data_IF_005597207932
#
_entry.id   IF_005597207932
#
_cell.length_a   1.000
_cell.length_b   1.000
_cell.length_c   1.000
_cell.angle_alpha   90.00
_cell.angle_beta   90.00
_cell.angle_gamma   90.00
#
_symmetry.space_group_name_H-M   'P 1'
#
loop_
_entity.id
_entity.type
_entity.pdbx_description
1 polymer ?
#
# COMPACT_ATOMS: atom_id res chain seq x y z
N UNK A 1 -2.25 14.71 -9.90
CA UNK A 1 -1.76 15.41 -11.15
C UNK A 1 -0.14 15.14 -11.11
N UNK A 2 1.09 15.53 -10.32
CA UNK A 2 2.51 15.09 -10.38
C UNK A 2 2.56 13.75 -11.47
N UNK A 3 1.81 12.42 -10.71
CA UNK A 3 2.00 11.24 -11.39
C UNK A 3 1.91 11.87 -13.12
N UNK A 4 0.73 12.26 -13.44
CA UNK A 4 0.20 12.45 -15.14
C UNK A 4 1.68 13.32 -15.90
N UNK A 5 2.14 14.29 -15.19
CA UNK A 5 2.92 14.68 -15.42
C UNK A 5 4.27 14.35 -15.74
N UNK A 6 4.93 13.31 -15.08
CA UNK A 6 6.15 12.86 -15.12
C UNK A 6 6.19 11.39 -15.86
N UNK A 7 4.64 11.31 -16.04
CA UNK A 7 4.27 9.59 -17.12
C UNK A 7 5.01 9.73 -18.11
N UNK A 8 5.57 9.05 -19.12
CA UNK A 8 5.86 9.01 -20.19
C UNK A 8 4.50 8.46 -21.14
N UNK A 9 4.94 8.54 -22.51
CA UNK A 9 4.13 8.22 -23.66
C UNK A 9 3.62 6.72 -22.97
N UNK A 10 2.17 6.81 -22.96
CA UNK A 10 1.80 5.07 -23.02
C UNK A 10 2.05 4.55 -21.84
N UNK A 11 2.56 5.10 -20.50
CA UNK A 11 2.52 4.78 -19.22
C UNK A 11 1.28 4.70 -18.84
N UNK A 12 1.22 3.52 -17.81
CA UNK A 12 0.07 3.21 -16.47
C UNK A 12 0.42 3.71 -15.59
N UNK A 13 -0.53 4.80 -14.96
CA UNK A 13 -0.05 5.33 -13.65
C UNK A 13 -1.04 4.13 -12.85
N UNK A 14 -0.97 3.63 -11.28
CA UNK A 14 -1.48 2.81 -10.79
C UNK A 14 -1.60 3.34 -9.77
N UNK A 15 -3.22 3.44 -9.12
CA UNK A 15 -4.30 3.74 -8.27
C UNK A 15 -3.20 2.81 -7.33
N UNK A 16 -3.17 3.41 -5.68
CA UNK A 16 -2.67 2.54 -5.04
C UNK A 16 -3.50 1.97 -3.61
N UNK A 17 -4.36 3.55 -3.57
CA UNK A 17 -5.25 4.02 -2.12
C UNK A 17 -5.63 4.93 -2.80
N UNK A 18 -6.89 5.81 -1.86
CA UNK A 18 -8.20 6.63 -1.80
C UNK A 18 -7.59 7.54 -0.56
N UNK A 19 -8.18 8.91 -0.39
CA UNK A 19 -8.55 9.85 0.56
C UNK A 19 -9.70 9.72 1.21
N UNK A 20 -10.26 8.45 1.53
CA UNK A 20 -11.56 8.72 2.19
C UNK A 20 -12.47 9.13 1.41
N UNK A 21 -13.21 10.62 1.99
CA UNK A 21 -14.45 10.24 1.53
C UNK A 21 -13.99 11.96 0.48
N UNK A 22 -13.00 12.27 0.56
CA UNK A 22 -12.36 13.21 -0.53
C UNK A 22 -12.41 12.95 -2.16
N UNK A 23 -12.55 13.38 -2.91
CA UNK A 23 -13.04 13.99 -4.14
C UNK A 23 -11.33 14.53 -4.55
N UNK A 24 -10.81 13.91 -5.66
CA UNK A 24 -10.07 14.29 -6.34
C UNK A 24 -10.09 14.49 -7.72
N UNK A 25 -9.91 15.58 -8.77
CA UNK A 25 -10.27 16.15 -9.62
C UNK A 25 -8.71 15.47 -10.07
N UNK A 26 -9.18 15.31 -11.81
CA UNK A 26 -8.18 14.90 -12.47
C UNK A 26 -8.26 15.42 -13.71
N UNK A 27 -7.33 16.05 -14.04
CA UNK A 27 -6.62 16.90 -15.31
C UNK A 27 -6.64 15.66 -16.48
N UNK A 28 -7.55 15.16 -17.63
CA UNK A 28 -7.28 14.36 -18.43
C UNK A 28 -7.04 15.00 -19.36
N UNK A 29 -7.32 16.13 -19.93
CA UNK A 29 -7.18 16.87 -21.08
C UNK A 29 -5.92 17.01 -20.77
N UNK A 30 -4.79 16.90 -20.58
CA UNK A 30 -3.59 17.21 -20.68
C UNK A 30 -2.83 16.19 -21.01
N UNK A 31 -1.57 15.84 -20.05
CA UNK A 31 -0.99 14.98 -20.31
C UNK A 31 -1.43 13.08 -20.36
N UNK A 32 -2.21 13.41 -19.99
CA UNK A 32 -3.29 11.85 -19.74
C UNK A 32 -3.36 12.01 -20.81
N UNK A 33 -4.50 12.85 -22.06
CA UNK A 33 -4.70 12.61 -23.42
C UNK A 33 -3.46 12.62 -24.25
N UNK A 34 -2.73 13.39 -24.16
CA UNK A 34 -1.61 14.14 -25.23
C UNK A 34 -0.19 12.68 -24.96
N UNK A 35 -0.43 12.07 -24.11
CA UNK A 35 1.05 10.54 -23.91
C UNK A 35 -0.52 9.48 -23.98
N UNK A 36 -1.70 9.69 -24.11
CA UNK A 36 -2.15 8.25 -24.11
C UNK A 36 -1.49 7.69 -22.91
N UNK A 37 -1.94 7.99 -21.51
CA UNK A 37 -1.57 7.32 -20.59
C UNK A 37 -3.26 6.48 -19.94
N UNK A 38 -2.65 5.62 -18.91
CA UNK A 38 -3.77 4.42 -18.71
C UNK A 38 -3.98 4.60 -17.20
N UNK A 39 -4.97 5.05 -16.29
CA UNK A 39 -4.91 4.70 -15.03
C UNK A 39 -5.89 3.81 -14.98
N UNK A 40 -5.14 2.73 -13.76
CA UNK A 40 -5.94 1.59 -13.51
C UNK A 40 -5.48 1.75 -11.69
N UNK A 41 -7.00 0.67 -11.26
CA UNK A 41 -6.76 0.22 -9.87
C UNK A 41 -6.15 -0.47 -9.42
N UNK A 42 -5.81 -0.39 -8.14
CA UNK A 42 -4.74 -1.37 -7.96
C UNK A 42 -5.53 -2.30 -6.41
N UNK A 43 -5.88 -3.54 -6.38
CA UNK A 43 -6.63 -4.64 -4.95
C UNK A 43 -5.95 -5.77 -4.25
N UNK A 44 -5.58 -5.56 -3.50
CA UNK A 44 -4.50 -6.63 -2.86
C UNK A 44 -5.04 -7.73 -2.62
N UNK A 45 -7.15 -7.98 -2.51
CA UNK A 45 -7.73 -8.91 -1.83
C UNK A 45 -7.51 -10.16 -3.06
N UNK A 46 -7.39 -10.24 -4.35
CA UNK A 46 -7.64 -10.96 -5.21
C UNK A 46 -6.20 -11.52 -6.41
N UNK A 47 -6.18 -12.30 -6.03
CA UNK A 47 -5.01 -12.60 -7.53
C UNK A 47 -5.69 -11.91 -8.77
N UNK A 48 -4.13 -11.50 -9.51
CA UNK A 48 -4.29 -10.56 -10.99
C UNK A 48 -4.64 -12.09 -12.18
N UNK A 49 -5.95 -11.55 -13.11
CA UNK A 49 -6.31 -12.11 -13.35
C UNK A 49 -5.52 -13.38 -14.44
N UNK A 50 -4.79 -12.72 -15.29
CA UNK A 50 -3.37 -13.43 -16.04
C UNK A 50 -2.76 -14.47 -15.08
N UNK A 51 -3.02 -14.16 -13.83
CA UNK A 51 -2.08 -15.41 -12.54
C UNK A 51 -3.01 -16.53 -11.95
N UNK A 52 -4.32 -16.39 -12.26
CA UNK A 52 -5.31 -17.55 -11.25
C UNK A 52 -5.04 -18.72 -11.44
N UNK A 53 -4.75 -18.79 -13.06
CA UNK A 53 -4.65 -20.46 -13.52
C UNK A 53 -3.30 -21.24 -12.74
N UNK A 54 -2.71 -20.12 -12.08
CA UNK A 54 -1.72 -20.92 -11.58
C UNK A 54 -1.55 -20.80 -10.25
N UNK A 55 -2.39 -19.59 -9.33
CA UNK A 55 -1.88 -19.01 -8.39
C UNK A 55 -3.33 -18.74 -7.57
N UNK A 56 -3.46 -19.25 -6.59
CA UNK A 56 -4.52 -19.20 -5.57
C UNK A 56 -3.81 -18.39 -4.66
N UNK A 57 -5.01 -18.30 -3.13
CA UNK A 57 -4.55 -17.20 -2.31
C UNK A 57 -3.71 -17.64 -1.17
N UNK A 58 -4.08 -19.03 -0.93
CA UNK A 58 -2.98 -19.88 -0.15
C UNK A 58 -1.15 -19.42 -0.39
N UNK A 59 -1.21 -20.00 -1.65
CA UNK A 59 0.08 -20.30 -2.90
C UNK A 59 0.85 -18.69 -2.53
N UNK A 60 0.07 -17.49 -3.45
CA UNK A 60 0.30 -16.38 -2.88
C UNK A 60 0.67 -15.68 -1.22
N UNK A 61 0.19 -16.06 -0.25
CA UNK A 61 0.24 -15.80 0.83
C UNK A 61 2.04 -16.52 1.59
N UNK A 62 2.02 -17.51 1.28
CA UNK A 62 2.62 -18.61 1.34
C UNK A 62 4.38 -17.83 0.81
N UNK A 63 4.12 -17.01 -0.22
CA UNK A 63 5.32 -16.68 -0.67
C UNK A 63 5.52 -15.18 -0.71
N UNK A 64 4.44 -14.70 0.09
CA UNK A 64 4.71 -13.59 1.13
C UNK A 64 5.20 -13.59 2.79
N UNK A 65 4.86 -15.00 3.21
CA UNK A 65 5.25 -14.99 4.18
C UNK A 65 6.78 -15.51 4.11
N UNK A 66 7.34 -16.18 2.99
CA UNK A 66 8.98 -16.50 2.86
C UNK A 66 9.54 -15.50 2.44
N UNK A 67 9.27 -14.13 1.38
CA UNK A 67 9.66 -13.06 1.49
C UNK A 67 9.58 -12.16 2.93
N UNK A 68 8.93 -12.00 3.53
CA UNK A 68 8.79 -11.24 4.73
C UNK A 68 9.81 -11.91 6.19
N UNK A 69 10.94 -13.42 5.44
CA UNK A 69 11.54 -13.39 6.16
C UNK A 69 13.05 -12.68 5.90
N UNK A 70 13.09 -11.51 5.19
CA UNK A 70 14.16 -10.99 4.82
C UNK A 70 14.09 -9.67 5.90
N UNK A 71 15.32 -9.70 6.92
CA UNK A 71 15.79 -9.37 7.92
C UNK A 71 16.13 -7.74 7.43
N UNK A 72 16.00 -7.21 5.92
CA UNK A 72 15.71 -6.10 5.32
C UNK A 72 14.96 -5.18 5.35
N UNK A 73 13.29 -6.26 6.06
CA UNK A 73 12.21 -5.77 6.07
C UNK A 73 12.08 -5.16 7.57
N UNK A 74 12.92 -5.46 8.45
CA UNK A 74 12.32 -5.10 9.72
C UNK A 74 13.21 -3.59 10.06
N UNK A 75 13.37 -2.90 9.32
CA UNK A 75 13.92 -1.74 8.46
C UNK A 75 12.69 -1.12 9.03
N UNK A 76 12.04 -1.21 8.04
CA UNK A 76 10.61 -0.36 8.24
C UNK A 76 9.85 -0.50 9.77
N UNK A 77 10.10 -1.81 10.51
CA UNK A 77 9.48 -1.14 11.94
C UNK A 77 10.24 -0.43 12.62
N UNK A 78 9.24 0.86 12.88
CA UNK A 78 9.91 2.13 13.77
C UNK A 78 9.52 1.88 15.08
N UNK A 79 8.62 1.94 15.35
CA UNK A 79 7.95 1.39 16.74
C UNK A 79 7.42 0.17 17.05
N UNK A 80 7.27 -0.15 18.49
CA UNK A 80 6.85 -1.59 18.96
C UNK A 80 5.61 -0.95 20.57
N UNK A 81 4.89 -1.81 20.47
CA UNK A 81 4.00 -1.75 22.25
C UNK A 81 3.51 -2.47 22.27
N UNK A 82 3.28 -3.40 23.47
CA UNK A 82 2.43 -4.01 23.51
C UNK A 82 0.59 -3.77 23.60
N UNK A 83 -0.27 -5.16 23.23
CA UNK A 83 -1.63 -5.05 22.83
C UNK A 83 -2.17 -4.21 23.77
N UNK A 84 -2.16 -4.09 24.82
CA UNK A 84 -2.75 -3.35 26.14
C UNK A 84 -2.77 -1.98 26.09
N UNK A 85 -1.48 -1.34 25.34
CA UNK A 85 -1.54 -0.24 25.18
C UNK A 85 -1.78 0.80 23.86
N UNK A 86 -3.01 -0.56 23.07
CA UNK A 86 -3.50 -0.10 21.70
C UNK A 86 -4.07 1.04 21.63
N UNK A 87 -5.20 1.25 22.23
CA UNK A 87 -5.81 2.73 22.57
C UNK A 87 -5.11 3.62 22.65
N UNK A 88 -4.37 3.59 23.34
CA UNK A 88 -3.33 5.44 23.34
C UNK A 88 -2.46 5.67 22.31
N UNK A 89 -2.10 4.19 22.25
CA UNK A 89 -0.89 3.89 20.64
C UNK A 89 -1.68 4.44 19.36
N UNK A 90 -2.87 3.79 19.08
CA UNK A 90 -3.80 4.53 18.21
C UNK A 90 -3.84 6.06 18.21
N UNK A 91 -4.05 5.98 19.28
CA UNK A 91 -4.08 7.39 19.46
C UNK A 91 -3.19 8.73 19.35
N UNK A 92 -1.92 8.25 19.55
CA UNK A 92 -0.58 9.22 19.53
C UNK A 92 -0.36 9.27 18.15
N UNK A 93 -0.11 7.89 17.40
CA UNK A 93 -0.28 7.71 15.84
C UNK A 93 -1.09 8.63 14.85
N UNK A 94 -2.52 8.46 15.59
CA UNK A 94 -3.05 9.55 14.88
C UNK A 94 -2.86 10.82 14.99
N UNK A 95 -3.06 11.50 16.04
CA UNK A 95 -1.95 12.44 16.21
C UNK A 95 -0.91 13.13 15.57
N UNK A 96 0.25 12.72 16.13
CA UNK A 96 1.28 13.10 15.92
C UNK A 96 2.18 11.57 15.74
N UNK A 97 2.53 11.13 14.23
CA UNK A 97 2.74 10.51 14.24
C UNK A 97 4.35 10.10 14.02
N UNK A 98 5.04 11.36 14.26
CA UNK A 98 6.39 11.46 14.32
C UNK A 98 7.09 10.76 12.21
N UNK A 99 8.16 9.99 12.81
CA UNK A 99 8.48 9.14 11.34
C UNK A 99 8.18 7.88 11.26
N UNK A 100 7.22 7.50 11.92
CA UNK A 100 6.58 6.71 12.10
C UNK A 100 6.44 5.50 10.80
N UNK A 101 7.18 4.57 10.11
CA UNK A 101 6.57 3.68 9.05
C UNK A 101 5.42 2.59 9.93
N UNK A 102 6.03 1.60 10.43
CA UNK A 102 5.22 0.46 10.57
C UNK A 102 5.44 0.32 12.12
N UNK A 103 4.09 0.58 12.97
CA UNK A 103 3.96 0.11 14.36
C UNK A 103 3.72 -1.34 14.84
N UNK A 104 4.61 -1.84 15.51
CA UNK A 104 4.51 -3.43 15.67
C UNK A 104 3.98 -3.52 16.64
N UNK A 105 2.41 -4.07 17.09
CA UNK A 105 1.64 -4.68 17.67
C UNK A 105 2.46 -6.03 18.48
N UNK A 106 2.49 -5.83 19.88
CA UNK A 106 3.15 -7.36 20.64
C UNK A 106 2.12 -7.70 21.56
N UNK A 107 1.73 -9.02 21.01
CA UNK A 107 0.94 -9.77 22.18
C UNK A 107 1.35 -10.38 23.10
N UNK A 108 1.05 -10.36 23.84
CA UNK A 108 1.65 -11.26 25.36
C UNK A 108 1.40 -12.76 24.61
N UNK A 109 2.99 -13.86 25.12
CA UNK A 109 2.96 -15.19 24.82
C UNK A 109 1.91 -16.00 25.43
N UNK A 110 0.70 -16.81 25.12
CA UNK A 110 0.03 -17.28 25.93
C UNK A 110 0.27 -18.70 25.92
#
# INVERSE_FOLDING_TARGET
EAALRVAGFEATILEMSWYGAQLVPVALGEAFHARRLTIKSSQVGMVAASQRARWDSRRRMQLTFELLKDAVLDTLITGESPFDTLPQVMADLAATPGDTLCHRIRYSQV
#
